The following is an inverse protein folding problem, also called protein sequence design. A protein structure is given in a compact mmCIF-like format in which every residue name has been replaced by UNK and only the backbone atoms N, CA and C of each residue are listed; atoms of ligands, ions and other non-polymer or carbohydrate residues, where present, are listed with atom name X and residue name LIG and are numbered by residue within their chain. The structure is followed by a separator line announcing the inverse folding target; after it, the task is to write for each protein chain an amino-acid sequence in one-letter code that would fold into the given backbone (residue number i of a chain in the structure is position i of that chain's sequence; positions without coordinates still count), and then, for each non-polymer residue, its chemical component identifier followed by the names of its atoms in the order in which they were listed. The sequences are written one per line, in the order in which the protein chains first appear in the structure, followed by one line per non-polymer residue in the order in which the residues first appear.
data_IF_623444563816
#
_entry.id   IF_623444563816
#
_cell.length_a   1.000
_cell.length_b   1.000
_cell.length_c   1.000
_cell.angle_alpha   90.00
_cell.angle_beta   90.00
_cell.angle_gamma   90.00
#
_symmetry.space_group_name_H-M   'P 1'
#
loop_
_entity.id
_entity.type
_entity.pdbx_description
1 polymer ?
#
# COMPACT_ATOMS: atom_id res chain seq x y z
N UNK A 1 5.92 12.45 15.75
CA UNK A 1 6.50 13.70 15.12
C UNK A 1 7.73 13.00 14.57
N UNK A 2 8.30 12.46 13.66
CA UNK A 2 9.58 11.94 13.31
C UNK A 2 9.56 12.82 11.77
N UNK A 3 10.75 13.61 12.12
CA UNK A 3 10.94 14.81 11.08
C UNK A 3 11.27 14.32 9.50
N UNK A 4 10.34 14.27 8.51
CA UNK A 4 10.52 14.00 6.77
C UNK A 4 11.64 15.39 6.47
N UNK A 5 12.54 15.41 6.25
CA UNK A 5 13.04 15.54 5.74
C UNK A 5 12.68 15.90 4.46
N UNK A 6 12.00 16.49 3.99
CA UNK A 6 11.48 16.35 2.45
C UNK A 6 12.01 17.28 1.31
N UNK A 7 13.13 17.00 1.39
CA UNK A 7 13.54 17.72 0.29
C UNK A 7 13.18 17.52 -1.02
N UNK A 8 11.69 18.39 -1.67
CA UNK A 8 11.62 18.14 -2.85
C UNK A 8 12.53 19.22 -3.77
N UNK A 9 13.66 18.36 -3.99
CA UNK A 9 14.08 18.80 -5.56
C UNK A 9 13.38 18.25 -6.41
N UNK A 10 12.25 18.97 -6.98
CA UNK A 10 11.84 18.71 -7.91
C UNK A 10 13.14 19.62 -8.87
N UNK A 11 13.47 18.64 -10.43
CA UNK A 11 14.02 19.07 -11.36
C UNK A 11 12.54 19.85 -12.84
N UNK A 12 13.16 20.72 -12.75
CA UNK A 12 12.37 21.62 -14.10
C UNK A 12 12.27 20.76 -14.56
N UNK A 13 11.02 20.73 -15.19
CA UNK A 13 10.25 20.57 -16.83
C UNK A 13 10.41 21.19 -17.72
N UNK A 14 11.21 20.55 -18.61
CA UNK A 14 11.80 21.31 -20.08
C UNK A 14 11.90 20.25 -21.17
N UNK A 15 11.17 20.75 -21.49
CA UNK A 15 11.29 19.67 -23.39
C UNK A 15 11.12 18.50 -23.51
N UNK A 16 10.12 17.96 -24.37
CA UNK A 16 9.73 16.79 -25.08
C UNK A 16 11.08 17.08 -26.14
N UNK A 17 11.71 15.46 -26.07
CA UNK A 17 12.68 15.15 -27.12
C UNK A 17 11.55 14.72 -28.36
N UNK A 18 12.03 15.15 -29.68
CA UNK A 18 11.83 14.45 -30.73
C UNK A 18 11.83 12.87 -30.88
N UNK A 19 11.00 12.22 -31.16
CA UNK A 19 11.06 10.70 -31.34
C UNK A 19 11.88 10.07 -32.40
N UNK A 20 13.24 9.84 -32.60
CA UNK A 20 14.11 9.16 -33.40
C UNK A 20 14.57 7.57 -33.67
N UNK A 21 14.00 7.04 -34.43
CA UNK A 21 13.76 5.48 -34.74
C UNK A 21 14.96 4.44 -34.59
N UNK A 22 15.67 4.65 -33.52
CA UNK A 22 16.86 3.63 -33.45
C UNK A 22 17.63 3.39 -31.95
N UNK A 23 16.76 3.31 -30.88
CA UNK A 23 17.56 2.93 -29.26
C UNK A 23 16.81 1.78 -28.72
N UNK A 24 17.39 0.85 -28.81
CA UNK A 24 16.92 -0.28 -28.23
C UNK A 24 16.94 0.38 -26.32
N UNK A 25 15.89 0.74 -25.96
CA UNK A 25 15.71 0.97 -24.77
C UNK A 25 16.67 0.55 -23.66
N UNK A 26 17.31 1.30 -22.29
CA UNK A 26 18.31 0.50 -22.11
C UNK A 26 16.70 -0.09 -21.19
N UNK A 27 17.24 -1.52 -21.07
CA UNK A 27 16.49 -2.50 -19.62
C UNK A 27 17.29 -1.99 -18.37
N UNK A 28 16.17 -1.28 -17.69
CA UNK A 28 16.03 -0.31 -16.30
C UNK A 28 16.49 -1.10 -15.40
N UNK A 29 17.78 -0.97 -14.66
CA UNK A 29 18.00 -2.34 -13.99
C UNK A 29 17.02 -2.11 -12.50
N UNK A 30 16.61 -3.00 -12.58
CA UNK A 30 15.77 -3.40 -11.52
C UNK A 30 16.39 -4.20 -10.00
N UNK A 31 16.29 -3.20 -8.96
CA UNK A 31 16.54 -4.08 -7.51
C UNK A 31 15.88 -4.28 -7.06
N UNK A 32 15.79 -5.52 -6.59
CA UNK A 32 14.94 -6.20 -5.43
C UNK A 32 15.08 -5.52 -3.80
N UNK A 33 14.04 -5.32 -3.59
CA UNK A 33 13.94 -5.38 -1.83
C UNK A 33 12.63 -6.08 -1.10
N UNK A 34 12.84 -6.29 -0.11
CA UNK A 34 12.60 -7.71 0.97
C UNK A 34 11.81 -6.16 2.36
N UNK A 35 11.28 -6.70 3.14
CA UNK A 35 10.89 -6.30 4.24
C UNK A 35 9.21 -7.30 4.97
N UNK A 36 10.06 -7.72 5.86
CA UNK A 36 8.79 -8.29 6.12
C UNK A 36 8.85 -9.56 5.15
N UNK A 37 7.62 -9.97 4.73
CA UNK A 37 6.81 -11.14 3.77
C UNK A 37 6.74 -10.66 2.32
N UNK A 38 7.20 -9.10 2.25
CA UNK A 38 6.81 -8.66 0.91
C UNK A 38 8.14 -8.72 0.08
N UNK A 39 8.20 -8.72 -0.91
CA UNK A 39 8.92 -8.43 -1.96
C UNK A 39 8.86 -7.74 -3.49
N UNK A 40 9.36 -6.48 -3.59
CA UNK A 40 8.91 -5.56 -4.73
C UNK A 40 10.03 -5.53 -5.57
N UNK A 41 10.18 -4.99 -7.22
CA UNK A 41 10.80 -4.72 -7.73
C UNK A 41 11.26 -2.86 -7.67
N UNK A 42 12.14 -2.71 -7.52
CA UNK A 42 12.12 -1.24 -7.99
C UNK A 42 13.41 -0.76 -8.66
N UNK A 43 12.98 0.44 -9.72
CA UNK A 43 14.00 1.18 -10.51
C UNK A 43 15.12 1.95 -9.68
N UNK A 44 15.79 2.13 -9.90
CA UNK A 44 16.89 3.18 -9.03
C UNK A 44 16.84 4.74 -8.43
N UNK A 45 15.90 4.90 -9.28
CA UNK A 45 15.33 6.62 -8.75
C UNK A 45 13.65 7.04 -8.15
N UNK A 46 13.46 5.31 -7.33
CA UNK A 46 12.60 5.50 -6.33
C UNK A 46 12.81 5.38 -4.56
N UNK A 47 12.37 6.16 -4.14
CA UNK A 47 13.17 6.58 -2.72
C UNK A 47 12.35 5.26 -1.95
N UNK A 48 13.31 4.64 -0.75
CA UNK A 48 13.49 3.83 -0.10
C UNK A 48 14.12 4.07 1.06
N UNK A 49 13.73 4.20 2.09
CA UNK A 49 14.61 3.92 4.03
C UNK A 49 14.45 2.74 4.67
N UNK A 50 16.01 1.98 4.51
CA UNK A 50 15.36 0.83 5.91
C UNK A 50 15.15 1.17 7.06
N UNK A 51 15.70 2.37 6.94
CA UNK A 51 15.10 2.87 8.68
C UNK A 51 14.02 2.91 9.22
N UNK A 52 12.93 3.29 8.17
CA UNK A 52 11.58 3.76 8.42
C UNK A 52 10.62 1.76 7.96
N UNK A 53 11.00 1.00 8.36
CA UNK A 53 10.42 -0.19 8.62
C UNK A 53 9.99 -0.10 9.61
N UNK A 54 10.24 0.35 10.93
CA UNK A 54 9.39 0.37 11.87
C UNK A 54 8.63 0.79 12.15
N UNK A 55 8.42 2.21 11.25
CA UNK A 55 7.19 2.89 11.21
C UNK A 55 6.19 2.06 10.28
N UNK A 56 6.64 1.43 9.23
CA UNK A 56 6.13 0.54 8.17
C UNK A 56 5.25 -0.80 9.40
N UNK A 57 5.67 -0.89 10.03
CA UNK A 57 5.27 -2.48 11.00
C UNK A 57 4.31 -1.80 12.06
N UNK A 58 4.61 -0.52 12.63
CA UNK A 58 3.74 0.43 13.58
C UNK A 58 2.15 0.63 13.08
N UNK A 59 2.49 0.87 11.59
CA UNK A 59 1.09 1.25 11.21
C UNK A 59 0.66 0.04 10.47
N UNK A 60 1.01 -1.07 10.30
CA UNK A 60 0.52 -2.54 10.16
C UNK A 60 -0.24 -2.81 11.27
N UNK A 61 0.48 -3.51 12.76
CA UNK A 61 -0.36 -3.07 13.95
C UNK A 61 -1.46 -2.20 14.08
N UNK A 62 -1.61 -0.61 13.62
CA UNK A 62 -2.48 -0.33 14.25
C UNK A 62 -3.69 -0.39 13.31
N UNK A 63 -3.14 -0.72 12.14
CA UNK A 63 -4.50 -1.28 11.23
C UNK A 63 -5.49 -2.33 11.80
N UNK A 64 -4.29 -3.24 11.30
CA UNK A 64 -4.59 -4.85 11.91
C UNK A 64 -5.79 -4.93 13.36
N UNK A 65 -5.55 -4.07 14.70
CA UNK A 65 -6.14 -3.90 15.43
C UNK A 65 -7.31 -2.64 15.09
N UNK A 66 -7.36 -1.89 14.20
CA UNK A 66 -8.62 -1.20 13.84
C UNK A 66 -9.41 -2.35 12.96
N UNK A 67 -8.72 -2.97 12.21
CA UNK A 67 -9.91 -3.44 11.34
C UNK A 67 -11.03 -4.58 12.30
N UNK A 68 -10.13 -5.25 13.31
CA UNK A 68 -10.68 -6.07 14.49
C UNK A 68 -11.64 -5.37 14.79
N UNK A 69 -11.66 -3.86 15.48
CA UNK A 69 -12.68 -2.95 16.40
C UNK A 69 -13.82 -2.97 15.19
N UNK A 70 -13.52 -2.42 14.16
CA UNK A 70 -13.85 -1.94 13.25
C UNK A 70 -14.68 -3.36 12.32
N UNK A 71 -14.55 -4.08 12.48
CA UNK A 71 -15.34 -5.51 12.01
C UNK A 71 -16.37 -5.62 12.69
N UNK A 72 -16.36 -5.87 14.58
CA UNK A 72 -16.87 -5.96 15.10
C UNK A 72 -18.86 -4.89 15.36
N UNK A 73 -18.12 -3.63 15.19
CA UNK A 73 -19.01 -2.42 15.30
C UNK A 73 -20.41 -2.68 14.49
N UNK A 74 -19.54 -2.99 12.79
CA UNK A 74 -20.29 -3.05 11.63
C UNK A 74 -21.21 -4.55 11.84
N UNK A 75 -20.75 -5.39 13.00
CA UNK A 75 -21.34 -6.62 12.74
C UNK A 75 -22.45 -6.56 13.93
N UNK A 76 -22.23 -5.82 14.84
CA UNK A 76 -23.12 -5.47 15.79
C UNK A 76 -24.01 -4.66 15.62
N UNK A 77 -24.27 -3.63 14.58
CA UNK A 77 -24.79 -2.72 13.80
C UNK A 77 -25.50 -3.17 13.15
N UNK A 78 -25.33 -4.33 12.27
CA UNK A 78 -25.78 -5.03 11.15
C UNK A 78 -26.99 -5.81 11.76
N UNK A 79 -26.57 -7.01 13.21
CA UNK A 79 -27.57 -7.53 13.53
C UNK A 79 -28.59 -7.09 14.35
N UNK A 80 -28.33 -5.37 14.88
CA UNK A 80 -29.08 -4.82 15.51
C UNK A 80 -30.74 -4.64 14.20
N UNK A 81 -30.20 -3.88 12.94
CA UNK A 81 -31.15 -3.90 11.52
C UNK A 81 -31.46 -4.98 11.08
N UNK A 82 -30.95 -6.33 11.63
CA UNK A 82 -31.29 -7.43 10.41
C UNK A 82 -31.87 -8.63 11.55
N UNK A 83 -33.45 -8.15 12.38
CA UNK A 83 -33.63 -8.94 13.62
C UNK A 83 -34.53 -10.00 12.83
N UNK A 84 -34.14 -10.96 11.73
CA UNK A 84 -34.45 -11.74 10.93
C UNK A 84 -34.09 -12.22 10.15
N UNK A 85 -33.09 -12.09 9.72
CA UNK A 85 -32.22 -12.36 8.27
C UNK A 85 -30.94 -13.56 8.85
N UNK A 86 -30.54 -14.98 7.77
CA UNK A 86 -29.68 -15.35 7.88
C UNK A 86 -28.31 -14.57 8.28
N UNK A 87 -27.54 -14.84 9.37
CA UNK A 87 -25.94 -14.21 9.41
C UNK A 87 -25.17 -15.16 8.20
N UNK A 88 -24.36 -13.78 6.72
CA UNK A 88 -23.98 -14.35 6.24
C UNK A 88 -22.45 -14.02 6.70
N UNK A 89 -21.91 -15.44 6.78
CA UNK A 89 -20.41 -15.73 6.76
C UNK A 89 -19.52 -15.31 5.34
N UNK A 90 -18.93 -14.35 5.72
CA UNK A 90 -18.60 -13.72 4.41
C UNK A 90 -16.71 -14.26 4.64
N UNK A 91 -16.82 -15.86 3.91
CA UNK A 91 -15.44 -16.22 3.70
C UNK A 91 -14.37 -15.39 2.92
N UNK A 92 -13.55 -15.37 3.44
CA UNK A 92 -12.28 -14.08 3.07
C UNK A 92 -11.18 -14.82 1.93
N UNK A 93 -11.45 -15.18 0.53
CA UNK A 93 -10.44 -15.25 -0.13
C UNK A 93 -9.38 -14.18 -0.72
N UNK A 94 -8.18 -14.91 -0.64
CA UNK A 94 -6.80 -13.92 -1.27
C UNK A 94 -7.49 -13.74 -2.51
N UNK A 95 -7.13 -12.36 -2.75
CA UNK A 95 -6.59 -12.14 -4.41
C UNK A 95 -8.30 -11.50 -4.87
N UNK A 96 -9.51 -12.27 -3.93
CA UNK A 96 -11.23 -11.76 -4.07
C UNK A 96 -11.10 -10.22 -3.23
N UNK A 97 -12.24 -9.12 -4.03
CA UNK A 97 -12.43 -7.92 -3.15
C UNK A 97 -13.41 -8.45 -2.28
N UNK A 98 -13.23 -8.03 -0.81
CA UNK A 98 -14.19 -7.80 -0.25
C UNK A 98 -14.77 -6.57 -0.47
N UNK A 99 -16.29 -6.21 -1.10
CA UNK A 99 -16.89 -4.71 -0.66
C UNK A 99 -16.98 -4.43 0.31
N UNK A 100 -17.26 -5.34 1.53
CA UNK A 100 -17.40 -4.67 3.13
C UNK A 100 -16.14 -4.47 3.53
N UNK A 101 -15.05 -4.90 3.01
CA UNK A 101 -13.61 -4.88 3.49
C UNK A 101 -13.29 -3.26 3.71
N UNK A 102 -12.28 -3.31 4.80
CA UNK A 102 -11.56 -1.80 5.13
C UNK A 102 -10.62 -1.52 3.34
N UNK A 103 -10.97 0.24 3.30
CA UNK A 103 -9.67 0.63 2.04
C UNK A 103 -9.01 1.22 2.47
N UNK A 104 -7.99 1.54 2.43
CA UNK A 104 -7.17 2.07 2.87
C UNK A 104 -5.96 2.93 1.74
N UNK A 105 -5.86 3.74 1.93
CA UNK A 105 -5.37 5.39 0.71
C UNK A 105 -4.01 5.62 1.39
N UNK A 106 -2.87 5.40 0.76
CA UNK A 106 -1.42 5.45 0.79
C UNK A 106 -1.15 6.69 -0.72
N UNK A 107 -1.28 7.75 0.14
CA UNK A 107 -1.36 9.36 -1.08
C UNK A 107 0.46 9.34 -1.48
N UNK A 108 1.11 9.02 -0.39
CA UNK A 108 2.46 9.39 -1.14
C UNK A 108 3.27 7.83 -1.10
N UNK A 109 3.23 7.27 -2.01
CA UNK A 109 3.49 5.78 -1.73
C UNK A 109 5.15 5.73 -2.05
N UNK A 110 5.85 6.55 -2.69
CA UNK A 110 7.04 5.88 -3.84
C UNK A 110 7.03 4.89 -4.24
N UNK A 111 7.76 3.73 -3.67
CA UNK A 111 7.85 2.29 -3.98
C UNK A 111 6.42 1.59 -4.09
N UNK A 112 5.81 1.92 -3.10
CA UNK A 112 4.55 1.19 -3.24
C UNK A 112 4.57 -0.12 -2.20
N UNK A 113 5.94 -0.14 -1.25
CA UNK A 113 6.19 -1.26 -0.25
C UNK A 113 5.24 -1.42 1.07
N UNK A 114 4.64 -0.21 1.71
CA UNK A 114 3.90 -0.08 2.61
C UNK A 114 2.44 -0.61 1.95
N UNK A 115 2.09 0.03 0.70
CA UNK A 115 0.39 -0.18 0.14
C UNK A 115 0.57 -2.05 0.08
N UNK A 116 1.61 -2.70 -0.63
CA UNK A 116 2.40 -4.25 -0.40
C UNK A 116 1.79 -5.16 0.79
N UNK A 117 2.66 -4.30 1.74
CA UNK A 117 2.86 -4.83 3.17
C UNK A 117 1.31 -4.81 3.74
N UNK A 118 0.33 -4.20 4.04
CA UNK A 118 -1.26 -3.82 4.11
C UNK A 118 -1.87 -5.08 3.57
N UNK A 119 -1.61 -5.46 2.39
CA UNK A 119 -2.16 -6.49 1.42
C UNK A 119 -1.82 -8.21 2.06
N UNK A 120 -0.66 -7.86 2.50
CA UNK A 120 0.07 -9.34 2.87
C UNK A 120 -0.46 -9.35 4.08
#
# INVERSE_FOLDING_TARGET
VVLFTFLLQQPNCGCAPEFNSTMAEPVEKLKTIREGSAEILVAEHVFYNPVQEFNRDLSICVLATFSRVWQRERAEARRKKAKDGPEEVVELVAGQRCEQGLRILEALSATGLRSVRYAN
#
